data_IF_942343980551
#
_entry.id   IF_942343980551
#
_cell.length_a   1.000
_cell.length_b   1.000
_cell.length_c   1.000
_cell.angle_alpha   90.00
_cell.angle_beta   90.00
_cell.angle_gamma   90.00
#
_symmetry.space_group_name_H-M   'P 1'
#
loop_
_entity.id
_entity.type
_entity.pdbx_description
1 polymer ?
#
# COMPACT_ATOMS: atom_id res chain seq x y z
N UNK A 1 -9.93 35.51 13.79
CA UNK A 1 -9.10 36.69 14.33
C UNK A 1 -10.71 38.08 13.96
N UNK A 2 -10.76 38.54 15.44
CA UNK A 2 -11.71 39.91 14.65
C UNK A 2 -11.03 41.23 14.41
N UNK A 3 -10.94 41.72 13.23
CA UNK A 3 -10.72 43.20 13.56
C UNK A 3 -12.11 44.03 13.87
N UNK A 4 -11.87 44.98 14.99
CA UNK A 4 -12.67 46.07 15.42
C UNK A 4 -11.89 47.50 14.99
N UNK A 5 -12.87 47.99 13.62
CA UNK A 5 -12.45 49.27 13.74
C UNK A 5 -13.64 50.45 14.88
N UNK A 6 -13.19 51.31 15.57
CA UNK A 6 -13.89 52.21 16.14
C UNK A 6 -13.77 53.67 16.12
N UNK A 7 -14.53 54.76 15.88
CA UNK A 7 -14.53 56.15 16.29
C UNK A 7 -14.56 56.50 18.20
N UNK A 8 -14.69 55.83 18.57
CA UNK A 8 -14.97 56.17 20.12
C UNK A 8 -16.56 55.96 20.50
N UNK A 9 -17.56 56.13 19.89
CA UNK A 9 -19.31 55.39 19.54
C UNK A 9 -19.54 54.56 19.03
N UNK A 10 -19.11 53.96 17.83
CA UNK A 10 -19.64 52.73 17.44
C UNK A 10 -18.57 52.16 17.04
N UNK A 11 -18.57 50.71 16.88
CA UNK A 11 -17.95 49.70 16.90
C UNK A 11 -18.17 48.81 15.68
N UNK A 12 -17.74 48.68 14.59
CA UNK A 12 -17.82 47.50 13.67
C UNK A 12 -16.65 46.34 13.74
N UNK A 13 -17.28 45.13 13.34
CA UNK A 13 -16.16 43.86 13.70
C UNK A 13 -16.62 42.95 12.45
N UNK A 14 -15.63 43.10 11.74
CA UNK A 14 -15.64 41.95 11.06
C UNK A 14 -14.41 40.84 10.99
N UNK A 15 -15.17 39.71 10.89
CA UNK A 15 -14.64 38.67 10.85
C UNK A 15 -13.35 38.41 9.95
N UNK A 16 -12.27 38.36 10.28
CA UNK A 16 -11.06 37.82 9.49
C UNK A 16 -10.85 36.37 9.27
N UNK A 17 -11.31 35.35 8.31
CA UNK A 17 -10.86 33.98 8.18
C UNK A 17 -9.31 34.07 7.21
N UNK A 18 -8.40 33.21 8.13
CA UNK A 18 -7.02 32.74 7.62
C UNK A 18 -7.27 31.57 7.86
N UNK A 19 -7.03 31.27 6.55
CA UNK A 19 -7.00 29.65 6.19
C UNK A 19 -5.10 29.03 6.28
N UNK A 20 -4.93 27.83 6.68
CA UNK A 20 -3.92 27.62 6.60
C UNK A 20 -3.54 26.84 5.56
N UNK A 21 -2.91 26.42 4.61
CA UNK A 21 -3.37 25.53 3.76
C UNK A 21 -1.70 24.81 4.24
N UNK A 22 -2.22 23.07 4.00
CA UNK A 22 -1.13 22.40 4.44
C UNK A 22 -0.17 22.21 3.03
N UNK A 23 1.24 22.04 3.06
CA UNK A 23 2.21 21.87 2.61
C UNK A 23 2.95 20.42 2.32
N UNK A 24 2.81 19.92 1.12
CA UNK A 24 3.85 18.16 1.37
C UNK A 24 5.14 18.67 2.04
N UNK A 25 4.93 18.00 2.87
CA UNK A 25 6.05 18.18 3.71
C UNK A 25 6.92 16.28 4.45
N UNK A 26 5.83 15.43 4.19
CA UNK A 26 6.00 14.35 4.48
C UNK A 26 6.15 13.29 3.02
N UNK A 27 7.44 12.00 3.47
CA UNK A 27 6.95 11.18 2.41
C UNK A 27 6.11 10.10 2.73
N UNK A 28 5.50 9.35 2.09
CA UNK A 28 4.66 7.63 2.16
C UNK A 28 6.18 6.83 2.86
N UNK A 29 5.66 6.34 3.71
CA UNK A 29 6.78 5.43 4.46
C UNK A 29 6.63 4.29 3.57
N UNK A 30 7.95 3.33 3.70
CA UNK A 30 8.11 1.90 3.30
C UNK A 30 7.18 0.83 3.97
N UNK A 31 6.29 0.39 2.96
CA UNK A 31 5.74 -0.70 3.48
C UNK A 31 5.80 -1.68 4.52
N UNK A 32 4.96 -1.97 5.59
CA UNK A 32 5.35 -3.18 6.29
C UNK A 32 4.36 -3.89 6.09
N UNK A 33 4.28 -5.24 6.58
CA UNK A 33 3.21 -6.32 6.24
C UNK A 33 2.52 -6.22 7.60
N UNK A 34 1.65 -6.07 8.20
CA UNK A 34 0.61 -5.72 9.35
C UNK A 34 0.15 -7.18 9.67
N UNK A 35 -0.15 -8.69 8.74
CA UNK A 35 -0.51 -9.64 8.94
C UNK A 35 0.40 -10.46 9.83
N UNK A 36 0.14 -11.18 10.97
CA UNK A 36 0.58 -11.69 11.54
C UNK A 36 1.03 -13.15 10.99
N UNK A 37 0.19 -13.45 10.29
CA UNK A 37 0.38 -15.02 9.55
C UNK A 37 1.56 -15.01 9.17
N UNK A 38 1.84 -16.69 8.66
CA UNK A 38 2.74 -17.04 7.62
C UNK A 38 2.94 -16.26 6.48
N UNK A 39 4.18 -15.85 5.80
CA UNK A 39 3.94 -15.56 3.90
C UNK A 39 4.29 -16.59 3.04
N UNK A 40 2.88 -17.72 3.71
CA UNK A 40 3.07 -18.30 2.70
C UNK A 40 1.11 -19.16 1.78
N UNK A 41 1.68 -19.38 0.52
CA UNK A 41 0.46 -19.98 -0.21
C UNK A 41 0.67 -21.46 -0.65
N UNK A 42 -0.20 -22.06 -0.77
CA UNK A 42 -0.19 -23.54 -1.50
C UNK A 42 -0.07 -23.57 -2.87
N UNK A 43 0.70 -24.66 -3.68
CA UNK A 43 0.87 -24.17 -5.12
C UNK A 43 -0.88 -25.00 -5.51
N UNK A 44 -0.80 -24.35 -7.02
CA UNK A 44 -2.07 -24.12 -7.43
C UNK A 44 -3.34 -23.90 -6.57
N UNK A 45 -2.63 -22.89 -5.51
CA UNK A 45 -4.20 -22.39 -5.08
C UNK A 45 -5.19 -21.20 -5.95
N UNK A 46 -6.54 -21.63 -5.64
CA UNK A 46 -7.35 -20.85 -6.22
C UNK A 46 -6.97 -19.11 -6.34
N UNK A 47 -7.51 -18.49 -7.55
CA UNK A 47 -7.29 -17.05 -7.38
C UNK A 47 -8.18 -16.17 -6.55
N UNK A 48 -7.32 -15.19 -5.80
CA UNK A 48 -8.26 -14.81 -4.32
C UNK A 48 -7.80 -15.43 -3.22
N UNK A 49 -6.89 -16.27 -3.26
CA UNK A 49 -6.29 -16.97 -1.79
C UNK A 49 -5.48 -15.75 -1.77
N UNK A 50 -5.58 -15.70 0.10
CA UNK A 50 -4.59 -14.59 0.74
C UNK A 50 -3.40 -15.68 1.43
N UNK A 51 -2.16 -14.44 0.84
CA UNK A 51 -0.80 -15.07 0.87
C UNK A 51 0.14 -14.66 2.17
N UNK A 52 -1.06 -14.25 3.39
CA UNK A 52 -0.78 -13.76 4.44
C UNK A 52 0.27 -12.54 4.54
N UNK A 53 0.25 -11.57 3.34
CA UNK A 53 0.65 -10.26 3.43
C UNK A 53 -0.25 -9.13 3.42
N UNK A 54 -0.39 -8.56 4.58
CA UNK A 54 -1.29 -7.37 4.47
C UNK A 54 -0.53 -5.98 4.52
N UNK A 55 -0.43 -5.46 3.03
CA UNK A 55 1.13 -4.54 2.98
C UNK A 55 0.34 -2.92 3.79
N UNK A 56 1.03 -2.32 4.24
CA UNK A 56 0.83 -1.18 5.46
C UNK A 56 1.59 0.00 5.45
N UNK A 57 1.85 1.52 4.94
CA UNK A 57 2.34 3.01 4.54
C UNK A 57 1.34 3.36 5.24
N UNK A 58 2.45 4.92 5.69
CA UNK A 58 1.84 5.62 6.06
C UNK A 58 2.35 7.37 5.62
N UNK A 59 0.94 7.83 5.34
CA UNK A 59 1.55 9.53 5.09
C UNK A 59 1.51 10.30 6.39
N UNK A 60 1.87 11.43 6.77
CA UNK A 60 2.07 12.09 7.93
C UNK A 60 1.60 13.54 7.51
N UNK A 61 1.30 13.84 6.10
CA UNK A 61 0.72 15.27 5.80
C UNK A 61 -0.61 14.99 6.40
N UNK A 62 -1.15 16.61 6.67
CA UNK A 62 -2.58 16.81 6.46
C UNK A 62 -3.39 16.68 5.79
N UNK A 63 -3.21 16.83 4.37
CA UNK A 63 -3.97 16.58 3.43
C UNK A 63 -3.13 15.64 2.32
N UNK A 64 -4.20 14.86 1.32
CA UNK A 64 -3.06 14.35 0.16
C UNK A 64 -2.21 13.16 0.72
N UNK A 65 -2.65 12.62 1.67
CA UNK A 65 -2.29 11.44 2.15
C UNK A 65 -2.97 9.85 2.16
N UNK A 66 -3.76 10.13 1.41
CA UNK A 66 -3.80 8.55 0.82
C UNK A 66 -3.52 7.58 -0.08
N UNK A 67 -3.17 6.38 0.35
CA UNK A 67 -2.77 5.40 0.17
C UNK A 67 -2.86 4.18 -1.00
N UNK A 68 -2.33 4.66 -2.20
CA UNK A 68 -2.85 3.43 -2.94
C UNK A 68 -1.79 2.44 -3.10
N UNK A 69 -1.98 0.89 -3.59
CA UNK A 69 -1.01 -0.04 -3.34
C UNK A 69 -0.94 -0.47 -4.29
N UNK A 70 0.41 -0.88 -5.26
CA UNK A 70 0.41 -2.01 -6.53
C UNK A 70 1.33 -2.97 -6.62
N UNK A 71 1.54 -4.07 -7.63
CA UNK A 71 2.85 -4.59 -7.19
C UNK A 71 3.79 -4.35 -8.45
N UNK A 72 4.69 -4.19 -8.09
CA UNK A 72 5.89 -3.63 -9.28
C UNK A 72 7.06 -4.98 -9.62
N UNK A 73 7.49 -4.66 -10.57
CA UNK A 73 8.92 -5.68 -10.72
C UNK A 73 9.90 -6.32 -10.28
N UNK A 74 10.34 -5.10 -9.43
CA UNK A 74 11.93 -5.05 -8.85
C UNK A 74 11.83 -3.98 -7.55
N UNK A 75 12.58 -3.57 -7.10
CA UNK A 75 12.92 -2.48 -6.61
C UNK A 75 12.89 -1.05 -6.63
N UNK A 76 13.20 -0.88 -7.85
CA UNK A 76 13.40 0.51 -8.59
C UNK A 76 11.91 0.79 -9.20
N UNK A 77 10.81 -0.17 -8.57
CA UNK A 77 9.39 0.43 -8.73
C UNK A 77 8.40 1.37 -9.81
N UNK A 78 9.35 0.90 -10.93
CA UNK A 78 9.21 1.53 -12.24
C UNK A 78 8.25 1.24 -13.13
N UNK A 79 7.60 -0.21 -13.03
CA UNK A 79 6.81 -0.90 -13.82
C UNK A 79 5.89 -1.81 -12.97
N UNK A 80 4.75 -1.50 -13.45
CA UNK A 80 3.71 -2.13 -12.58
C UNK A 80 3.57 -3.62 -13.19
N UNK A 81 3.84 -4.42 -12.46
CA UNK A 81 3.17 -5.87 -12.41
C UNK A 81 1.55 -6.54 -13.15
N UNK A 82 1.67 -6.42 -13.96
CA UNK A 82 0.14 -6.46 -14.68
C UNK A 82 0.09 -7.79 -14.71
N UNK A 83 1.12 -9.57 -15.01
CA UNK A 83 0.99 -10.46 -14.33
C UNK A 83 1.49 -11.53 -13.82
N UNK A 84 1.87 -12.41 -13.94
CA UNK A 84 2.15 -13.51 -12.11
C UNK A 84 1.61 -14.00 -11.80
N UNK A 85 2.15 -14.79 -10.41
CA UNK A 85 1.32 -15.52 -9.56
C UNK A 85 0.02 -14.47 -8.49
N UNK A 86 0.89 -13.07 -8.58
CA UNK A 86 -0.01 -12.59 -7.59
C UNK A 86 -0.83 -11.47 -7.87
N UNK A 87 -1.65 -10.69 -6.82
CA UNK A 87 -1.98 -9.37 -7.02
C UNK A 87 -2.38 -8.67 -5.82
N UNK A 88 -2.40 -7.25 -5.62
CA UNK A 88 -2.57 -7.04 -4.51
C UNK A 88 -3.93 -6.03 -4.69
N UNK A 89 -4.43 -5.57 -3.55
CA UNK A 89 -6.07 -4.60 -3.88
C UNK A 89 -5.38 -3.42 -3.48
N UNK A 90 -5.29 -2.33 -4.41
CA UNK A 90 -5.15 -0.80 -4.11
C UNK A 90 -5.05 -0.32 -2.92
N UNK A 91 -6.43 -1.22 -2.35
CA UNK A 91 -7.18 0.00 -0.81
C UNK A 91 -6.69 -0.62 0.31
N UNK A 92 -7.09 -1.83 0.10
CA UNK A 92 -6.66 -2.58 1.57
C UNK A 92 -5.00 -3.32 1.95
N UNK A 93 -4.49 -3.40 0.45
CA UNK A 93 -2.80 -3.52 0.50
C UNK A 93 -3.01 -5.47 0.95
N UNK A 94 -3.76 -5.86 0.53
CA UNK A 94 -3.71 -7.58 1.14
C UNK A 94 -3.24 -7.92 -0.29
N UNK A 95 -2.64 -8.61 -0.53
CA UNK A 95 -1.70 -10.00 -1.32
C UNK A 95 -2.33 -11.33 -1.82
N UNK A 96 -3.17 -11.33 -3.07
CA UNK A 96 -3.80 -12.71 -3.47
C UNK A 96 -3.34 -13.33 -4.49
N UNK A 97 -3.53 -14.71 -4.72
CA UNK A 97 -2.83 -15.19 -5.86
C UNK A 97 -3.89 -14.91 -6.90
N UNK A 98 -3.22 -14.52 -7.62
CA UNK A 98 -4.19 -14.21 -9.33
C UNK A 98 -3.59 -14.90 -10.08
N UNK A 99 -3.02 -16.35 -10.44
CA UNK A 99 -2.99 -17.30 -11.17
C UNK A 99 -1.79 -18.69 -10.39
N UNK A 100 -2.75 -19.45 -9.53
CA UNK A 100 -2.20 -20.41 -8.94
C UNK A 100 -1.39 -21.26 -9.85
N UNK A 101 -1.53 -21.57 -10.95
CA UNK A 101 -0.89 -22.50 -12.30
C UNK A 101 0.26 -21.91 -12.12
N UNK A 102 0.72 -20.98 -11.96
CA UNK A 102 2.36 -19.90 -12.08
C UNK A 102 2.80 -20.58 -10.40
N UNK A 103 1.91 -21.05 -9.70
CA UNK A 103 2.59 -21.49 -8.23
C UNK A 103 3.20 -23.20 -8.02
N UNK A 104 4.49 -23.76 -8.38
CA UNK A 104 4.70 -24.68 -8.43
C UNK A 104 5.99 -25.18 -7.58
N UNK A 105 5.64 -25.92 -6.36
CA UNK A 105 6.84 -26.45 -5.22
C UNK A 105 8.01 -26.87 -5.84
N UNK A 106 7.50 -27.70 -7.05
CA UNK A 106 8.95 -28.45 -7.41
C UNK A 106 9.78 -27.89 -8.13
N UNK A 107 9.35 -26.55 -8.68
CA UNK A 107 10.33 -25.70 -9.52
C UNK A 107 10.88 -24.35 -8.59
N UNK A 108 9.97 -23.75 -7.81
CA UNK A 108 10.38 -22.34 -7.18
C UNK A 108 9.69 -22.95 -5.88
N UNK A 109 10.20 -23.01 -4.03
CA UNK A 109 9.87 -22.84 -3.11
C UNK A 109 9.57 -21.43 -2.32
N UNK A 110 9.76 -20.19 -3.10
CA UNK A 110 9.14 -19.19 -2.40
C UNK A 110 9.57 -17.75 -4.06
N UNK A 111 8.72 -17.00 -3.73
CA UNK A 111 8.74 -15.64 -4.60
C UNK A 111 9.28 -14.36 -4.18
N UNK A 112 9.51 -13.64 -4.91
CA UNK A 112 9.59 -12.13 -4.01
C UNK A 112 8.46 -11.38 -4.71
N UNK A 113 7.81 -10.67 -3.89
CA UNK A 113 6.83 -9.37 -4.21
C UNK A 113 7.09 -8.28 -3.89
N UNK A 114 7.00 -7.26 -4.89
CA UNK A 114 7.72 -5.72 -4.94
C UNK A 114 6.34 -5.51 -4.34
N UNK A 115 6.17 -4.75 -3.10
CA UNK A 115 4.67 -3.89 -3.10
C UNK A 115 5.41 -2.45 -2.95
N UNK A 116 4.70 -1.40 -3.88
CA UNK A 116 4.76 0.02 -4.27
C UNK A 116 3.86 0.67 -3.79
N UNK A 117 3.91 1.50 -2.61
CA UNK A 117 2.88 2.33 -2.07
C UNK A 117 3.05 3.81 -2.84
N UNK A 118 1.97 4.71 -3.24
CA UNK A 118 1.97 5.84 -3.55
C UNK A 118 1.00 6.51 -2.79
N UNK A 119 1.47 7.96 -2.34
CA UNK A 119 0.47 8.61 -1.32
C UNK A 119 -0.50 9.34 -2.41
N UNK A 120 -1.26 10.17 -2.20
CA UNK A 120 -2.37 10.83 -3.11
C UNK A 120 -0.93 12.67 -3.52
N UNK A 121 0.03 12.98 -2.80
CA UNK A 121 0.70 13.81 -2.79
C UNK A 121 1.73 13.41 -3.67
N UNK A 122 2.08 12.11 -4.58
CA UNK A 122 2.82 11.97 -5.50
C UNK A 122 3.99 11.43 -4.79
N UNK A 123 4.45 11.43 -3.55
CA UNK A 123 5.49 10.63 -2.87
C UNK A 123 5.07 9.01 -3.10
N UNK A 124 6.31 8.47 -3.54
CA UNK A 124 6.39 6.54 -3.50
C UNK A 124 7.40 5.62 -2.83
N UNK A 125 6.81 4.59 -1.95
CA UNK A 125 8.37 3.69 -1.24
C UNK A 125 7.79 2.61 -2.21
N UNK A 126 9.06 1.69 -1.93
CA UNK A 126 8.84 0.34 -2.27
C UNK A 126 9.20 -1.03 -1.32
N UNK A 127 8.84 -1.80 -1.32
CA UNK A 127 9.08 -2.91 -0.14
C UNK A 127 8.97 -4.42 -0.75
N UNK A 128 10.23 -4.84 -0.67
CA UNK A 128 9.82 -6.96 -1.14
C UNK A 128 9.50 -7.34 0.45
N UNK A 129 8.81 -8.62 -0.22
CA UNK A 129 8.48 -9.47 1.04
C UNK A 129 8.65 -10.91 0.01
N UNK A 130 8.49 -12.04 1.41
CA UNK A 130 9.04 -13.18 0.38
C UNK A 130 7.49 -14.19 0.93
N UNK A 131 7.01 -14.71 -0.46
CA UNK A 131 6.17 -15.62 -0.07
C UNK A 131 6.66 -16.98 -0.83
N UNK A 132 6.25 -18.08 0.88
CA UNK A 132 6.90 -19.05 0.31
C UNK A 132 6.24 -20.16 -0.23
N UNK A 133 6.11 -21.01 -1.36
CA UNK A 133 5.52 -21.77 -1.91
C UNK A 133 5.26 -23.32 -1.07
N UNK A 134 4.22 -23.90 -0.67
CA UNK A 134 3.56 -25.34 -0.34
C UNK A 134 3.56 -26.24 -1.19
N UNK A 135 3.87 -27.46 -0.95
CA UNK A 135 3.57 -28.48 -1.50
C UNK A 135 2.25 -28.45 -0.97
N UNK A 136 1.63 -29.15 -2.56
CA UNK A 136 0.40 -30.11 -2.21
C UNK A 136 0.69 -31.24 -2.45
N UNK A 137 0.33 -32.16 -1.45
CA UNK A 137 0.72 -33.68 -1.69
C UNK A 137 -0.51 -34.02 -3.22
N UNK A 138 0.58 -33.98 -4.14
CA UNK A 138 -0.37 -34.39 -6.05
C UNK A 138 0.25 -36.19 -5.95
N UNK A 139 0.72 -36.47 -5.25
CA UNK A 139 1.24 -38.38 -5.34
C UNK A 139 0.73 -38.85 -4.26
N UNK A 140 0.02 -39.91 -4.31
CA UNK A 140 -0.19 -41.29 -3.11
C UNK A 140 0.83 -41.87 -3.18
N UNK A 141 1.31 -42.14 -2.15
CA UNK A 141 2.17 -42.99 -1.90
C UNK A 141 1.51 -44.59 -2.01
#
# INVERSE_FOLDING_TARGET
>A
MVLQVSDGVLVDSRLIQISVTDRNEFQVSSPVDTNTAANSVQEGSASGTAVGIAASASDADGTTNTITYSLVTDAGGGTALTNGPFQIDATTGVVTVRDGALLDYETVTSQTVFVKAVSADGSSAVQSFTVGVTDRNEFQV
#
